data_IF_716227148802
#
_entry.id   IF_716227148802
#
_cell.length_a   1.000
_cell.length_b   1.000
_cell.length_c   1.000
_cell.angle_alpha   90.00
_cell.angle_beta   90.00
_cell.angle_gamma   90.00
#
_symmetry.space_group_name_H-M   'P 1'
#
loop_
_entity.id
_entity.type
_entity.pdbx_description
1 polymer ?
#
# COMPACT_ATOMS: atom_id res chain seq x y z
N UNK A 1 4.01 -1.58 3.79
CA UNK A 1 3.53 -0.29 3.85
C UNK A 1 4.04 -0.06 4.75
N UNK A 2 3.63 -0.52 6.04
CA UNK A 2 4.31 -0.42 7.69
C UNK A 2 5.44 -0.89 7.65
N UNK A 3 6.14 -1.92 7.39
CA UNK A 3 7.59 -2.55 7.44
C UNK A 3 8.74 -1.33 6.44
N UNK A 4 7.93 -1.56 5.11
CA UNK A 4 8.91 -0.38 4.53
C UNK A 4 8.74 1.12 4.89
N UNK A 5 8.00 1.63 5.35
CA UNK A 5 8.13 2.39 6.12
C UNK A 5 9.51 2.64 7.66
N UNK A 6 9.24 1.69 8.19
CA UNK A 6 9.92 1.49 9.42
C UNK A 6 11.33 1.36 8.37
N UNK A 7 11.62 0.87 7.97
CA UNK A 7 12.65 0.55 7.34
C UNK A 7 13.32 1.74 6.35
N UNK A 8 12.54 2.45 6.16
CA UNK A 8 13.09 4.01 5.21
C UNK A 8 13.44 4.94 6.53
N UNK A 9 12.61 5.19 7.49
CA UNK A 9 12.52 6.04 8.43
C UNK A 9 14.11 5.79 9.07
N UNK A 10 14.82 4.32 9.32
CA UNK A 10 15.52 3.91 9.92
C UNK A 10 16.42 4.17 9.40
N UNK A 11 16.52 3.79 7.79
CA UNK A 11 17.38 4.17 6.97
C UNK A 11 18.06 5.64 6.66
N UNK A 12 16.80 6.91 6.53
CA UNK A 12 17.30 8.00 5.40
C UNK A 12 16.81 8.85 6.96
N UNK A 13 16.10 8.40 7.88
CA UNK A 13 15.55 9.49 8.77
C UNK A 13 14.41 9.92 8.66
N UNK A 14 13.30 10.27 9.53
CA UNK A 14 12.15 10.41 9.73
C UNK A 14 11.95 11.60 8.70
N UNK A 15 12.76 12.44 8.67
CA UNK A 15 12.86 14.05 8.09
C UNK A 15 12.59 13.68 6.36
N UNK A 16 13.25 12.27 5.67
CA UNK A 16 13.39 12.36 4.75
C UNK A 16 11.90 10.76 4.18
N UNK A 17 11.38 10.97 5.18
CA UNK A 17 10.15 9.66 4.49
C UNK A 17 9.10 10.57 4.48
N UNK A 18 7.93 10.03 3.23
CA UNK A 18 6.63 10.50 3.12
C UNK A 18 5.85 9.44 3.18
N UNK A 19 5.36 9.49 4.22
CA UNK A 19 4.03 8.62 3.70
C UNK A 19 2.54 8.62 3.38
N UNK A 20 2.58 8.03 2.21
CA UNK A 20 1.05 8.57 1.36
C UNK A 20 -0.15 7.32 1.67
N UNK A 21 -1.23 7.80 2.45
CA UNK A 21 -2.44 6.74 2.49
C UNK A 21 -3.30 7.45 1.66
N UNK A 22 -3.73 6.41 0.83
CA UNK A 22 -4.19 6.78 -0.63
C UNK A 22 -6.00 6.04 -0.53
N UNK A 23 -6.87 6.05 0.61
CA UNK A 23 -8.47 5.28 0.59
C UNK A 23 -9.18 5.98 -0.55
N UNK A 24 -9.95 4.83 -0.78
CA UNK A 24 -10.88 4.13 -1.35
C UNK A 24 -11.90 3.95 -0.68
N UNK A 25 -13.49 3.66 -1.19
CA UNK A 25 -14.06 2.98 -0.55
C UNK A 25 -14.30 1.70 0.52
N UNK A 26 -13.21 1.04 -0.28
CA UNK A 26 -13.02 -0.55 0.28
C UNK A 26 -11.96 -0.36 1.40
N UNK A 27 -11.52 0.93 2.04
CA UNK A 27 -10.14 0.94 2.70
C UNK A 27 -10.96 0.95 3.84
N UNK A 28 -10.49 0.09 4.87
CA UNK A 28 -10.97 0.15 6.18
C UNK A 28 -10.00 1.16 7.12
N UNK A 29 -11.23 1.71 7.92
CA UNK A 29 -10.68 2.36 9.07
C UNK A 29 -9.91 2.30 9.94
N UNK A 30 -9.77 0.61 10.26
CA UNK A 30 -8.45 0.09 11.00
C UNK A 30 -7.31 0.43 10.17
N UNK A 31 -7.42 0.06 9.21
CA UNK A 31 -6.03 0.18 8.25
C UNK A 31 -5.55 1.82 8.51
N UNK A 32 -6.86 2.35 7.91
CA UNK A 32 -6.03 3.90 8.47
C UNK A 32 -5.94 4.79 9.40
N UNK A 33 -6.05 3.58 10.88
CA UNK A 33 -5.77 3.90 12.51
C UNK A 33 -4.19 3.40 12.15
N UNK A 34 -3.84 2.35 12.08
CA UNK A 34 -3.13 1.51 12.35
C UNK A 34 -1.75 2.35 11.15
N UNK A 35 -2.26 2.73 9.84
CA UNK A 35 -1.44 3.35 9.32
C UNK A 35 -0.73 5.23 10.22
N UNK A 36 -1.64 5.54 10.96
CA UNK A 36 -1.45 6.78 10.94
C UNK A 36 -0.47 6.38 12.45
N UNK A 37 -1.02 5.85 13.56
CA UNK A 37 -0.48 5.10 14.48
C UNK A 37 1.50 4.64 14.17
N UNK A 38 1.43 4.23 13.34
CA UNK A 38 3.11 3.78 13.05
C UNK A 38 3.55 5.40 12.32
N UNK A 39 2.86 6.11 11.77
CA UNK A 39 3.35 7.41 11.22
C UNK A 39 4.14 7.97 12.38
N UNK A 40 2.81 8.20 13.46
CA UNK A 40 3.25 9.33 14.76
C UNK A 40 4.57 8.31 15.42
N UNK A 41 4.85 7.24 15.49
CA UNK A 41 5.65 6.78 16.28
C UNK A 41 7.18 6.97 15.40
N UNK A 42 7.12 6.73 14.06
CA UNK A 42 8.03 7.19 13.53
C UNK A 42 8.66 8.47 12.96
N UNK A 43 7.92 9.96 13.47
CA UNK A 43 7.21 11.22 13.09
C UNK A 43 7.92 11.17 11.81
N UNK A 44 7.91 10.56 10.88
CA UNK A 44 7.86 10.90 9.62
C UNK A 44 6.21 11.77 9.06
N UNK A 45 6.42 12.47 7.52
CA UNK A 45 5.33 13.37 7.60
C UNK A 45 4.33 12.59 6.78
N UNK A 46 2.62 12.78 7.20
CA UNK A 46 2.33 11.57 6.51
C UNK A 46 0.74 12.52 5.62
N UNK A 47 0.32 12.68 4.27
CA UNK A 47 -0.62 12.83 3.80
C UNK A 47 -1.55 11.94 3.30
N UNK A 48 -3.08 12.31 3.75
CA UNK A 48 -3.85 11.07 3.28
C UNK A 48 -4.19 11.95 1.70
N UNK A 49 -4.70 11.74 0.86
CA UNK A 49 -5.46 11.63 -0.55
C UNK A 49 -6.49 10.55 -1.14
N UNK A 50 -7.52 10.72 -0.33
CA UNK A 50 -8.77 10.09 -0.90
C UNK A 50 -8.71 10.11 -2.54
N UNK A 51 -9.26 8.43 -2.97
CA UNK A 51 -8.90 8.49 -4.63
C UNK A 51 -10.74 8.22 -5.02
N UNK A 52 -11.44 8.34 -4.47
CA UNK A 52 -13.17 7.44 -4.83
C UNK A 52 -13.29 8.56 -5.99
N UNK A 53 -12.79 9.79 -6.14
CA UNK A 53 -13.95 10.74 -6.96
C UNK A 53 -13.08 10.43 -8.24
N UNK A 54 -11.40 10.03 -8.30
CA UNK A 54 -11.11 9.42 -9.51
C UNK A 54 -11.03 8.08 -10.13
N UNK A 55 -11.58 7.41 -9.09
CA UNK A 55 -12.46 6.29 -9.25
C UNK A 55 -13.26 6.20 -9.88
N UNK A 56 -14.51 6.54 -9.26
CA UNK A 56 -15.74 6.95 -9.97
C UNK A 56 -15.71 7.46 -11.18
N UNK A 57 -14.98 8.44 -11.58
CA UNK A 57 -14.44 9.12 -12.77
C UNK A 57 -14.03 8.25 -14.16
N UNK A 58 -13.24 7.24 -13.39
CA UNK A 58 -12.59 6.34 -14.27
C UNK A 58 -13.74 5.30 -14.76
N UNK A 59 -14.24 4.85 -13.56
CA UNK A 59 -15.62 3.65 -13.45
C UNK A 59 -16.56 4.09 -14.81
N UNK A 60 -17.23 5.54 -14.60
CA UNK A 60 -17.96 6.29 -15.72
C UNK A 60 -17.63 6.21 -17.22
N UNK A 61 -16.30 6.46 -17.20
CA UNK A 61 -15.56 6.57 -18.40
C UNK A 61 -15.12 5.62 -19.14
N UNK A 62 -15.35 4.15 -18.14
CA UNK A 62 -15.62 2.94 -19.08
C UNK A 62 -16.33 2.07 -18.93
N UNK A 63 -17.93 2.54 -18.08
CA UNK A 63 -19.28 2.32 -18.62
C UNK A 63 -19.77 1.54 -19.47
N UNK A 64 -19.46 2.45 -20.24
CA UNK A 64 -20.17 2.13 -22.25
C UNK A 64 -19.50 0.78 -22.51
N UNK A 65 -18.16 0.65 -22.14
CA UNK A 65 -17.32 -0.26 -22.98
C UNK A 65 -17.36 -1.88 -22.11
N UNK A 66 -17.83 -1.46 -20.98
CA UNK A 66 -18.18 -2.62 -20.10
C UNK A 66 -19.79 -3.25 -19.74
N UNK A 67 -20.78 -2.60 -20.56
CA UNK A 67 -21.58 -3.28 -20.81
C UNK A 67 -22.04 -4.45 -21.11
N UNK A 68 -23.29 -4.87 -20.02
CA UNK A 68 -23.02 -7.00 -20.63
C UNK A 68 -22.05 -7.63 -19.92
N UNK A 69 -21.27 -6.85 -19.36
CA UNK A 69 -19.86 -7.75 -18.38
C UNK A 69 -20.18 -7.62 -17.20
N UNK A 70 -19.88 -8.49 -16.53
CA UNK A 70 -20.22 -8.03 -14.98
C UNK A 70 -18.28 -7.33 -13.93
N UNK A 71 -18.26 -6.95 -13.00
CA UNK A 71 -17.65 -6.63 -12.07
C UNK A 71 -16.70 -7.92 -11.70
N UNK A 72 -15.44 -7.42 -11.83
CA UNK A 72 -13.72 -8.46 -12.07
C UNK A 72 -12.54 -7.59 -11.56
N UNK A 73 -11.40 -8.20 -11.78
CA UNK A 73 -10.59 -7.93 -11.77
C UNK A 73 -9.83 -6.23 -12.37
N UNK A 74 -10.66 -6.29 -13.59
CA UNK A 74 -10.26 -5.18 -14.09
C UNK A 74 -10.88 -3.64 -13.50
N UNK A 75 -12.01 -3.68 -12.91
CA UNK A 75 -12.77 -2.68 -11.69
C UNK A 75 -11.65 -2.34 -10.55
N UNK A 76 -11.11 -3.66 -9.94
CA UNK A 76 -10.37 -3.95 -8.63
C UNK A 76 -9.40 -3.45 -9.18
N UNK A 77 -8.40 -3.49 -10.07
CA UNK A 77 -7.10 -2.76 -10.38
C UNK A 77 -7.01 -1.12 -11.01
N UNK A 78 -8.60 -0.82 -11.58
CA UNK A 78 -8.64 0.95 -11.43
C UNK A 78 -7.83 1.98 -10.50
N UNK A 79 -7.69 1.46 -9.12
CA UNK A 79 -7.84 1.76 -7.23
C UNK A 79 -6.03 1.64 -7.21
N UNK A 80 -5.37 0.11 -7.55
CA UNK A 80 -4.46 0.48 -7.49
C UNK A 80 -3.45 1.17 -8.56
N UNK A 81 -3.99 1.19 -9.78
CA UNK A 81 -3.28 2.13 -11.04
C UNK A 81 -3.33 4.07 -10.59
N UNK A 82 -4.80 4.47 -9.93
CA UNK A 82 -4.92 5.41 -10.11
C UNK A 82 -3.94 5.71 -8.37
N UNK A 83 -3.66 4.75 -7.59
CA UNK A 83 -2.84 4.96 -6.36
C UNK A 83 -1.16 5.04 -7.19
N UNK A 84 -0.74 4.34 -8.14
CA UNK A 84 -0.09 4.19 -8.63
C UNK A 84 0.76 5.71 -9.20
N UNK A 85 -0.33 6.19 -10.14
CA UNK A 85 -0.35 7.17 -10.84
C UNK A 85 0.00 8.42 -9.91
N UNK A 86 -1.01 8.55 -8.88
CA UNK A 86 -0.48 9.94 -7.50
C UNK A 86 0.78 9.52 -7.39
N UNK A 87 1.00 8.54 -6.79
CA UNK A 87 2.69 8.65 -5.96
C UNK A 87 3.96 8.81 -7.09
N UNK A 88 3.45 8.72 -8.60
CA UNK A 88 4.39 9.04 -9.30
C UNK A 88 4.53 10.50 -9.72
N UNK A 89 3.36 11.09 -9.55
CA UNK A 89 3.44 12.59 -9.87
C UNK A 89 3.85 13.29 -8.56
N UNK A 90 3.77 12.83 -7.43
CA UNK A 90 4.37 13.25 -5.93
C UNK A 90 6.07 13.25 -6.56
N UNK A 91 6.43 12.21 -6.57
CA UNK A 91 7.80 11.30 -6.98
C UNK A 91 8.32 12.89 -8.11
N UNK A 92 7.58 12.61 -9.31
CA UNK A 92 8.50 13.80 -10.05
C UNK A 92 8.20 14.85 -9.57
N UNK A 93 6.80 15.75 -9.14
CA UNK A 93 6.58 16.99 -8.49
C UNK A 93 8.28 17.93 -7.53
N UNK A 94 8.33 16.47 -6.77
CA UNK A 94 9.35 16.97 -5.44
C UNK A 94 10.48 15.88 -5.43
N UNK A 95 10.97 15.47 -6.58
CA UNK A 95 12.20 14.86 -6.78
C UNK A 95 12.45 13.29 -5.89
N UNK A 96 11.09 12.94 -5.18
CA UNK A 96 11.09 11.91 -4.32
C UNK A 96 10.91 10.39 -4.96
N UNK A 97 11.76 9.47 -4.47
CA UNK A 97 12.05 7.59 -4.86
C UNK A 97 10.26 6.99 -4.50
N UNK A 98 9.64 6.87 -5.50
CA UNK A 98 8.84 5.71 -4.82
C UNK A 98 9.32 4.27 -4.49
N UNK A 99 8.88 3.88 -2.83
CA UNK A 99 9.13 2.55 -2.36
C UNK A 99 7.81 1.73 -2.79
N UNK A 100 8.22 0.78 -3.47
CA UNK A 100 7.26 -0.35 -3.84
C UNK A 100 7.12 -1.08 -2.82
N UNK A 101 5.98 -1.89 -1.96
CA UNK A 101 6.13 -2.71 -1.05
C UNK A 101 5.38 -4.28 -1.31
N UNK A 102 5.87 -4.40 -2.50
CA UNK A 102 5.51 -5.98 -2.98
C UNK A 102 6.56 -6.75 -2.44
N UNK A 103 6.05 -8.11 -1.61
CA UNK A 103 7.06 -8.98 -1.58
C UNK A 103 7.29 -10.35 -2.27
N UNK A 104 8.07 -10.99 -1.78
CA UNK A 104 9.29 -12.14 -2.88
C UNK A 104 7.59 -13.45 -3.09
N UNK A 105 6.65 -13.05 -1.85
CA UNK A 105 5.21 -13.91 -1.97
C UNK A 105 4.56 -13.56 -3.17
N UNK A 106 3.94 -12.15 -3.23
CA UNK A 106 3.24 -11.53 -4.12
C UNK A 106 3.86 -11.54 -5.52
N UNK A 107 5.21 -11.35 -5.50
CA UNK A 107 5.98 -11.20 -7.03
C UNK A 107 6.11 -12.56 -7.26
N UNK A 108 6.35 -13.61 -6.92
CA UNK A 108 6.11 -14.58 -7.42
C UNK A 108 4.98 -15.32 -7.94
N UNK A 109 3.73 -14.86 -7.46
CA UNK A 109 2.50 -15.36 -7.31
C UNK A 109 1.96 -14.45 -8.48
N UNK A 110 2.62 -13.22 -9.09
CA UNK A 110 1.53 -12.53 -9.76
C UNK A 110 0.83 -11.65 -9.38
N UNK A 111 0.27 -11.67 -7.84
CA UNK A 111 -0.49 -11.31 -6.74
C UNK A 111 -0.36 -9.55 -6.56
N UNK A 112 -0.45 -9.11 -7.91
CA UNK A 112 0.00 -7.26 -7.67
C UNK A 112 -0.74 -7.00 -9.15
N UNK A 113 -0.61 -5.38 -9.13
CA UNK A 113 -1.20 -4.57 -10.28
C UNK A 113 0.30 -4.22 -11.34
N UNK A 114 0.03 -4.62 -12.18
CA UNK A 114 1.15 -3.76 -13.03
C UNK A 114 0.68 -2.59 -13.42
N UNK A 115 1.79 -1.89 -13.27
CA UNK A 115 1.69 -0.62 -13.04
C UNK A 115 0.50 0.62 -12.24
N UNK A 116 0.04 -0.10 -11.19
CA UNK A 116 -0.11 -0.36 -9.70
C UNK A 116 0.99 -0.37 -8.52
N UNK A 117 0.32 -0.96 -7.54
CA UNK A 117 1.01 -1.24 -6.45
C UNK A 117 2.41 -1.89 -6.71
N UNK A 118 2.59 -2.18 -8.05
CA UNK A 118 4.52 -2.39 -8.33
C UNK A 118 4.82 -0.89 -8.56
N UNK A 119 4.58 -0.08 -9.10
CA UNK A 119 5.12 1.34 -9.18
C UNK A 119 6.34 1.60 -8.11
N UNK A 120 7.48 1.92 -8.36
CA UNK A 120 8.25 2.43 -7.39
C UNK A 120 9.77 2.22 -8.31
N UNK A 121 10.54 2.91 -7.48
CA UNK A 121 11.69 3.09 -8.39
C UNK A 121 12.54 2.26 -7.47
N UNK A 122 12.47 1.80 -5.79
CA UNK A 122 12.90 0.57 -5.04
C UNK A 122 11.91 -0.49 -4.81
N UNK A 123 12.18 -1.32 -4.50
CA UNK A 123 11.55 -2.44 -3.84
C UNK A 123 12.17 -3.40 -2.64
N UNK A 124 11.77 -2.43 -1.82
CA UNK A 124 12.91 -2.77 -0.23
C UNK A 124 12.78 -4.20 0.12
N UNK A 125 11.62 -4.77 0.21
CA UNK A 125 11.54 -6.18 0.52
C UNK A 125 10.99 -7.41 -0.54
N UNK A 126 11.48 -6.85 -1.75
CA UNK A 126 10.94 -7.64 -2.97
C UNK A 126 11.99 -9.20 -3.06
N UNK A 127 12.55 -9.54 -2.29
CA UNK A 127 13.35 -10.70 -1.60
C UNK A 127 12.50 -11.26 -0.03
N UNK A 128 12.27 -11.08 -0.06
CA UNK A 128 11.55 -11.43 1.58
C UNK A 128 10.06 -11.86 1.34
N UNK A 129 9.67 -13.36 1.60
CA UNK A 129 8.60 -13.62 1.39
C UNK A 129 7.81 -13.06 2.96
N UNK A 130 6.70 -13.54 2.42
CA UNK A 130 5.29 -12.97 3.40
C UNK A 130 5.95 -13.70 4.85
N UNK A 131 6.12 -15.18 5.10
CA UNK A 131 6.72 -15.49 6.18
C UNK A 131 7.83 -14.32 7.15
N UNK A 132 8.71 -13.66 6.30
CA UNK A 132 10.40 -13.04 6.39
C UNK A 132 9.65 -11.63 6.85
N UNK A 133 8.77 -11.48 6.17
CA UNK A 133 8.22 -9.98 6.54
C UNK A 133 7.52 -10.25 7.85
N UNK A 134 6.82 -11.19 8.35
CA UNK A 134 5.80 -11.16 9.52
C UNK A 134 7.41 -11.17 10.68
N UNK A 135 8.21 -12.37 10.51
CA UNK A 135 9.47 -12.35 11.13
C UNK A 135 9.85 -11.16 11.56
N UNK A 136 10.53 -10.60 10.71
CA UNK A 136 11.24 -9.34 10.75
C UNK A 136 10.23 -8.02 11.49
N UNK A 137 8.87 -8.47 11.32
CA UNK A 137 8.11 -7.44 12.30
C UNK A 137 7.72 -7.27 13.44
N UNK A 138 7.87 -8.66 14.01
CA UNK A 138 8.03 -9.16 15.16
C UNK A 138 9.63 -9.07 15.81
N UNK A 139 10.98 -9.52 15.33
CA UNK A 139 11.58 -8.76 15.57
C UNK A 139 12.23 -6.84 15.91
N UNK A 140 11.41 -6.37 15.04
CA UNK A 140 11.44 -4.91 14.49
C UNK A 140 10.93 -4.20 16.36
N UNK A 141 9.39 -5.18 16.55
CA UNK A 141 8.77 -5.08 18.32
C UNK A 141 9.54 -5.53 18.82
N UNK A 142 10.62 -5.87 19.26
CA UNK A 142 11.32 -6.60 20.05
C UNK A 142 12.42 -5.02 20.30
N UNK A 143 12.82 -4.53 19.54
CA UNK A 143 13.65 -3.64 19.79
C UNK A 143 13.00 -2.26 19.53
N UNK A 144 12.09 -2.42 19.26
CA UNK A 144 10.80 -0.92 18.89
C UNK A 144 9.50 -1.39 19.35
N UNK A 145 9.35 -1.26 20.76
CA UNK A 145 8.03 -1.90 21.18
C UNK A 145 6.91 -1.11 20.92
N UNK A 146 6.07 -1.66 20.03
CA UNK A 146 4.48 -1.53 19.42
C UNK A 146 5.11 -0.91 18.38
N UNK A 147 5.88 -0.65 17.57
CA UNK A 147 6.58 0.33 16.54
C UNK A 147 5.55 -0.09 15.09
N UNK A 148 5.40 -1.24 15.03
CA UNK A 148 4.65 -1.94 13.86
C UNK A 148 3.33 -2.24 14.61
N UNK A 149 1.95 -1.89 14.13
CA UNK A 149 0.87 -1.99 15.40
C UNK A 149 0.23 -3.20 15.35
N UNK A 150 -0.30 -4.03 16.36
CA UNK A 150 -0.61 -4.95 16.48
C UNK A 150 -1.44 -5.89 15.16
N UNK A 151 -2.71 -4.63 14.94
CA UNK A 151 -3.71 -4.39 14.10
C UNK A 151 -3.14 -5.32 13.01
N UNK A 152 -2.10 -4.43 12.47
CA UNK A 152 -1.17 -4.95 11.18
C UNK A 152 -0.42 -6.44 11.42
N UNK A 153 -0.29 -6.29 11.98
CA UNK A 153 0.28 -8.23 12.70
C UNK A 153 -1.34 -9.36 12.36
N UNK A 154 -1.97 -9.25 12.84
CA UNK A 154 -3.11 -9.74 13.04
C UNK A 154 -4.29 -9.73 12.26
N UNK A 155 -4.36 -8.99 11.34
CA UNK A 155 -5.37 -8.61 10.18
C UNK A 155 -4.84 -9.89 9.00
N UNK A 156 -5.69 -10.41 8.59
CA UNK A 156 -5.59 -11.24 7.26
C UNK A 156 -5.01 -10.60 6.16
N UNK A 157 -3.79 -10.41 5.40
CA UNK A 157 -3.47 -9.82 4.09
C UNK A 157 -4.55 -9.72 3.35
N UNK A 158 -4.50 -8.52 2.75
CA UNK A 158 -5.84 -7.66 1.62
C UNK A 158 -5.32 -7.05 0.78
N UNK A 159 -5.64 -6.43 -0.08
CA UNK A 159 -5.36 -5.74 -1.08
C UNK A 159 -6.25 -4.11 -0.85
N UNK A 160 -7.43 -5.01 -0.27
CA UNK A 160 -8.54 -3.86 -0.35
C UNK A 160 -9.20 -3.06 -1.73
N UNK A 161 -9.34 -4.10 -2.19
CA UNK A 161 -9.67 -3.76 -3.40
C UNK A 161 -11.66 -3.89 -3.77
N UNK A 162 -12.00 -4.60 -3.28
CA UNK A 162 -13.27 -5.18 -3.19
C UNK A 162 -13.89 -5.45 -1.48
N UNK A 163 -15.37 -5.74 -1.21
CA UNK A 163 -16.07 -6.38 0.32
C UNK A 163 -15.15 -7.47 0.43
N UNK A 164 -14.39 -7.63 1.50
CA UNK A 164 -14.21 -9.03 1.75
C UNK A 164 -13.43 -9.53 1.52
N UNK A 165 -12.66 -8.76 0.67
CA UNK A 165 -11.21 -9.30 0.09
C UNK A 165 -10.23 -10.15 1.25
N UNK A 166 -9.57 -10.96 0.92
CA UNK A 166 -8.60 -11.80 1.39
C UNK A 166 -7.89 -12.42 0.56
N UNK A 167 -6.24 -12.13 0.56
CA UNK A 167 -5.58 -12.97 0.09
C UNK A 167 -4.89 -14.45 0.23
N UNK A 168 -4.64 -15.59 -0.23
CA UNK A 168 -4.89 -17.03 0.47
C UNK A 168 -3.42 -17.82 0.09
N UNK A 169 -2.31 -17.14 1.20
CA UNK A 169 -1.05 -17.09 1.11
C UNK A 169 -0.30 -17.10 2.18
#
# INVERSE_FOLDING_TARGET
MHWVSSIAADALGHDKVHAISLPSKYSSEHSLSDAKELVNKLEIDYKIIPIQEAVDELESLLHPHFLGTGRNVAEENIQSRIRGNLLMALSNKFGWMVLSTGNKTELALGYCTLYGDMSGGLSVISDLRKSDVYALSHWINTIYPGRIPLGTLNKPPSAELAPDQVALF
#
